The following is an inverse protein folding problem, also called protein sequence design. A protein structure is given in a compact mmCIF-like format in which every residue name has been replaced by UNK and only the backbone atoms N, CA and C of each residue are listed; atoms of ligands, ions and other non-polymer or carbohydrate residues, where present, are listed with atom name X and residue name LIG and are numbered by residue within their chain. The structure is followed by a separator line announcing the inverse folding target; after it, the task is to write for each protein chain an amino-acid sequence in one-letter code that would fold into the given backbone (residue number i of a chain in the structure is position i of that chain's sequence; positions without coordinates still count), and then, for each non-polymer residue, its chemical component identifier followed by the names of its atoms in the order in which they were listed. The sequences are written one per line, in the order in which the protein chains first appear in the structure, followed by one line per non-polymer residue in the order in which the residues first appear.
data_IF_543342382262
#
_entry.id   IF_543342382262
#
_cell.length_a   1.000
_cell.length_b   1.000
_cell.length_c   1.000
_cell.angle_alpha   90.00
_cell.angle_beta   90.00
_cell.angle_gamma   90.00
#
_symmetry.space_group_name_H-M   'P 1'
#
loop_
_entity.id
_entity.type
_entity.pdbx_description
1 polymer ?
#
# COMPACT_ATOMS: atom_id res chain seq x y z
N UNK A 1 -32.45 -21.38 -30.87
CA UNK A 1 -31.59 -22.29 -31.29
C UNK A 1 -30.51 -21.72 -32.24
N UNK A 2 -29.49 -21.32 -31.63
CA UNK A 2 -28.07 -21.62 -32.13
C UNK A 2 -27.21 -21.84 -31.25
N UNK A 3 -26.82 -22.81 -30.46
CA UNK A 3 -25.63 -22.89 -29.67
C UNK A 3 -24.47 -22.85 -30.12
N UNK A 4 -23.89 -22.14 -30.63
CA UNK A 4 -22.02 -22.25 -31.40
C UNK A 4 -20.92 -21.62 -30.28
N UNK A 5 -20.81 -22.46 -29.62
CA UNK A 5 -19.99 -22.90 -28.84
C UNK A 5 -18.05 -21.94 -28.88
N UNK A 6 -17.81 -20.81 -29.57
CA UNK A 6 -17.38 -20.29 -30.01
C UNK A 6 -15.99 -19.86 -28.54
N UNK A 7 -16.22 -20.85 -27.46
CA UNK A 7 -15.01 -20.30 -26.67
C UNK A 7 -13.82 -21.64 -26.24
N UNK A 8 -13.66 -22.56 -26.97
CA UNK A 8 -13.12 -23.48 -26.94
C UNK A 8 -12.04 -23.73 -27.80
N UNK A 9 -11.27 -23.02 -28.23
CA UNK A 9 -10.29 -22.57 -29.23
C UNK A 9 -9.34 -21.70 -28.60
N UNK A 10 -9.31 -21.34 -27.14
CA UNK A 10 -7.66 -20.40 -26.56
C UNK A 10 -6.62 -21.90 -26.78
N UNK A 11 -5.75 -21.32 -28.14
CA UNK A 11 -4.50 -22.03 -28.30
C UNK A 11 -3.80 -21.76 -27.06
N UNK A 12 -3.43 -23.24 -26.84
CA UNK A 12 -2.78 -23.40 -25.34
C UNK A 12 -1.38 -22.47 -25.44
N UNK A 13 -0.57 -21.70 -26.98
CA UNK A 13 0.32 -20.67 -27.16
C UNK A 13 -0.15 -18.73 -26.49
N UNK A 14 -1.38 -19.39 -26.52
CA UNK A 14 -2.14 -17.80 -25.95
C UNK A 14 -1.77 -18.11 -24.61
N UNK A 15 -2.55 -18.52 -23.83
CA UNK A 15 -1.98 -19.32 -22.30
C UNK A 15 -1.24 -19.11 -22.04
N UNK A 16 0.35 -19.54 -22.38
CA UNK A 16 1.67 -19.24 -22.11
C UNK A 16 2.61 -18.04 -22.40
N UNK A 17 1.59 -17.36 -23.40
CA UNK A 17 2.30 -16.24 -23.61
C UNK A 17 2.22 -15.29 -22.34
N UNK A 18 0.61 -15.55 -21.57
CA UNK A 18 -0.54 -14.71 -20.89
C UNK A 18 0.46 -14.90 -19.67
N UNK A 19 0.61 -16.15 -19.35
CA UNK A 19 1.22 -16.81 -18.13
C UNK A 19 2.90 -16.23 -18.25
N UNK A 20 3.51 -16.33 -19.26
CA UNK A 20 5.03 -15.41 -19.39
C UNK A 20 4.87 -14.18 -19.30
N UNK A 21 3.78 -13.58 -19.70
CA UNK A 21 3.43 -11.38 -19.40
C UNK A 21 3.49 -11.73 -17.61
N UNK A 22 2.25 -12.67 -16.97
CA UNK A 22 2.48 -12.39 -15.61
C UNK A 22 3.66 -12.89 -15.11
N UNK A 23 4.53 -13.70 -15.18
CA UNK A 23 5.47 -14.11 -14.35
C UNK A 23 6.74 -13.05 -14.71
N UNK A 24 6.73 -12.58 -16.03
CA UNK A 24 7.85 -11.57 -16.37
C UNK A 24 7.57 -10.02 -15.26
N UNK A 25 6.13 -10.00 -15.21
CA UNK A 25 5.71 -8.65 -14.16
C UNK A 25 5.83 -8.71 -12.62
N UNK A 26 5.95 -10.25 -12.57
CA UNK A 26 5.93 -10.53 -11.03
C UNK A 26 7.86 -10.37 -10.98
N UNK A 27 8.21 -11.24 -11.52
CA UNK A 27 9.80 -11.10 -11.74
C UNK A 27 10.11 -9.88 -11.57
N UNK A 28 10.35 -8.41 -12.49
CA UNK A 28 10.35 -7.24 -12.56
C UNK A 28 9.64 -6.46 -11.55
N UNK A 29 8.71 -7.00 -10.71
CA UNK A 29 7.85 -6.37 -9.57
C UNK A 29 9.12 -6.74 -8.71
N UNK A 30 9.54 -8.10 -8.00
CA UNK A 30 10.59 -8.96 -7.39
C UNK A 30 11.87 -7.64 -7.08
N UNK A 31 12.37 -7.70 -8.79
CA UNK A 31 13.61 -6.96 -8.50
C UNK A 31 13.03 -5.29 -8.07
N UNK A 32 12.38 -5.05 -8.55
CA UNK A 32 12.45 -3.64 -8.22
C UNK A 32 12.27 -3.42 -6.66
N UNK A 33 11.31 -4.50 -5.92
CA UNK A 33 11.44 -4.72 -4.73
C UNK A 33 13.10 -4.46 -3.58
N UNK A 34 13.71 -5.61 -4.46
CA UNK A 34 15.26 -5.55 -3.77
C UNK A 34 15.60 -4.36 -3.58
N UNK A 35 15.69 -3.53 -4.93
CA UNK A 35 16.80 -2.52 -5.48
C UNK A 35 15.67 -1.31 -4.40
N UNK A 36 14.80 -1.30 -4.17
CA UNK A 36 13.89 -0.45 -2.96
C UNK A 36 14.40 -0.76 -1.66
N UNK A 37 14.55 -1.79 -1.31
CA UNK A 37 15.63 -2.50 -0.04
C UNK A 37 16.44 -1.28 -0.03
N UNK A 38 17.22 -2.15 -0.79
CA UNK A 38 18.89 -1.63 -0.83
C UNK A 38 19.18 -0.28 -0.99
N UNK A 39 18.59 0.73 -1.52
CA UNK A 39 18.51 1.74 -2.33
C UNK A 39 18.22 2.56 -1.29
N UNK A 40 16.57 2.34 -0.20
CA UNK A 40 16.07 2.95 0.28
C UNK A 40 15.54 2.76 1.27
N UNK A 41 15.11 1.66 1.66
CA UNK A 41 15.41 0.81 2.87
C UNK A 41 16.45 0.70 4.03
N UNK A 42 17.39 0.62 3.62
CA UNK A 42 18.48 0.24 4.28
C UNK A 42 19.38 1.32 4.50
N UNK A 43 19.67 2.74 3.69
CA UNK A 43 20.30 3.65 4.35
C UNK A 43 19.15 4.43 5.57
N UNK A 44 18.07 4.23 4.93
CA UNK A 44 16.52 4.86 5.82
C UNK A 44 16.98 4.13 7.65
N UNK A 45 17.40 2.85 7.17
CA UNK A 45 17.44 2.10 8.92
C UNK A 45 19.10 2.52 9.22
N UNK A 46 19.83 2.48 8.31
CA UNK A 46 21.18 2.95 9.42
C UNK A 46 20.99 4.76 9.90
N UNK A 47 20.25 5.16 9.07
CA UNK A 47 20.13 6.70 9.63
C UNK A 47 18.89 6.75 11.24
N UNK A 48 18.27 5.68 10.80
CA UNK A 48 17.16 5.84 12.11
C UNK A 48 18.07 5.36 13.62
N UNK A 49 19.37 4.20 13.07
CA UNK A 49 19.78 3.81 14.12
C UNK A 49 20.92 5.19 14.57
N UNK A 50 21.91 5.58 13.56
CA UNK A 50 22.44 6.75 13.94
C UNK A 50 21.66 7.67 14.74
N UNK A 51 20.89 8.09 14.54
CA UNK A 51 20.08 9.40 14.67
C UNK A 51 18.67 9.79 15.15
N UNK A 52 18.66 8.71 16.15
CA UNK A 52 17.27 8.21 16.83
C UNK A 52 16.54 8.97 16.92
N UNK A 53 16.90 10.59 17.75
CA UNK A 53 16.30 11.56 17.70
C UNK A 53 15.59 12.17 17.08
N UNK A 54 16.36 12.36 16.01
CA UNK A 54 15.80 12.92 14.21
C UNK A 54 14.78 12.50 13.49
N UNK A 55 15.46 11.12 13.60
CA UNK A 55 14.37 9.98 12.75
C UNK A 55 12.93 10.03 13.30
N UNK A 56 12.94 10.18 14.58
CA UNK A 56 11.47 9.93 15.45
C UNK A 56 11.10 11.53 14.96
N UNK A 57 11.78 12.75 15.15
CA UNK A 57 10.38 13.99 14.93
C UNK A 57 10.67 13.62 13.38
N UNK A 58 11.39 13.30 12.69
CA UNK A 58 10.97 13.72 11.36
C UNK A 58 9.68 13.09 10.96
N UNK A 59 9.85 11.80 11.23
CA UNK A 59 9.06 10.53 11.13
C UNK A 59 7.39 11.21 11.79
N UNK A 60 7.25 11.63 12.97
CA UNK A 60 6.36 12.35 13.61
C UNK A 60 5.48 13.37 12.35
N UNK A 61 6.46 14.43 12.18
CA UNK A 61 6.01 15.59 11.31
C UNK A 61 5.66 15.11 9.89
N UNK A 62 5.79 14.07 9.28
CA UNK A 62 5.81 13.50 7.62
C UNK A 62 4.12 12.48 8.11
N UNK A 63 3.93 11.81 9.15
CA UNK A 63 2.95 11.51 9.63
C UNK A 63 1.89 12.78 9.05
N UNK A 64 2.04 13.77 10.02
CA UNK A 64 1.50 14.72 10.10
C UNK A 64 0.69 15.07 8.72
N UNK A 65 2.01 15.63 8.02
CA UNK A 65 1.99 16.04 6.56
C UNK A 65 1.27 14.90 5.44
N UNK A 66 1.53 13.60 5.81
CA UNK A 66 0.65 12.93 4.64
C UNK A 66 -0.81 13.09 5.30
N UNK A 67 -0.59 12.76 6.38
CA UNK A 67 -2.32 12.49 6.86
C UNK A 67 -3.07 14.28 6.14
N UNK A 68 -2.11 14.98 6.82
CA UNK A 68 -3.41 16.54 6.30
C UNK A 68 -3.12 16.33 4.28
N UNK A 69 -2.29 16.00 3.82
CA UNK A 69 -1.95 16.14 2.60
C UNK A 69 -2.95 15.30 1.66
N UNK A 70 -3.64 13.88 2.04
CA UNK A 70 -4.29 13.01 2.04
C UNK A 70 -5.98 13.60 1.96
N UNK A 71 -5.97 14.09 3.09
CA UNK A 71 -7.08 14.95 3.59
C UNK A 71 -7.80 16.44 2.53
N UNK A 72 -6.61 16.64 2.31
CA UNK A 72 -6.46 18.01 1.49
C UNK A 72 -6.90 17.70 0.10
N UNK A 73 -6.18 17.05 -0.49
CA UNK A 73 -6.52 15.83 -1.83
C UNK A 73 -7.75 15.45 -2.23
N UNK A 74 -8.03 15.15 -0.99
CA UNK A 74 -9.57 14.09 -1.06
C UNK A 74 -10.93 15.67 -1.01
N UNK A 75 -10.72 16.64 0.08
CA UNK A 75 -11.48 17.70 0.10
C UNK A 75 -11.44 18.52 -1.40
N UNK A 76 -9.88 18.42 -1.79
CA UNK A 76 -10.21 19.14 -3.38
C UNK A 76 -10.62 18.72 -4.09
N UNK A 77 -10.80 16.85 -5.00
CA UNK A 77 -11.29 16.28 -5.29
C UNK A 77 -12.69 16.12 -5.38
N UNK A 78 -13.24 16.11 -3.96
CA UNK A 78 -14.84 15.92 -4.05
C UNK A 78 -15.66 17.99 -4.21
N UNK A 79 -14.47 18.79 -3.85
CA UNK A 79 -14.91 20.27 -4.05
C UNK A 79 -14.64 20.33 -5.73
N UNK A 80 -14.40 20.03 -6.18
CA UNK A 80 -14.49 20.06 -7.81
C UNK A 80 -15.67 18.97 -8.60
N UNK A 81 -15.70 17.98 -8.35
CA UNK A 81 -16.68 17.30 -8.32
C UNK A 81 -17.89 17.42 -7.83
N UNK A 82 -18.47 18.41 -6.96
CA UNK A 82 -19.36 19.25 -6.65
C UNK A 82 -19.78 20.45 -7.10
N UNK A 83 -18.61 21.32 -7.77
CA UNK A 83 -19.00 22.50 -8.35
C UNK A 83 -18.82 22.07 -9.72
N UNK A 84 -18.69 20.81 -10.70
CA UNK A 84 -19.31 20.41 -11.96
C UNK A 84 -20.84 20.42 -11.48
N UNK A 85 -21.64 20.36 -10.79
CA UNK A 85 -22.77 19.90 -10.48
C UNK A 85 -23.89 21.32 -9.88
N UNK A 86 -22.89 22.56 -9.82
CA UNK A 86 -23.58 23.47 -9.87
C UNK A 86 -24.13 24.25 -8.34
N UNK A 87 -23.58 23.45 -7.42
CA UNK A 87 -23.90 23.02 -5.90
C UNK A 87 -23.17 24.54 -5.07
N UNK A 88 -24.22 24.71 -3.94
CA UNK A 88 -23.15 26.11 -3.74
C UNK A 88 -22.33 25.85 -2.64
N UNK A 89 -21.25 26.13 -2.27
CA UNK A 89 -20.22 26.17 -1.25
C UNK A 89 -20.37 25.09 0.48
N UNK A 90 -21.52 25.91 0.78
CA UNK A 90 -22.05 25.48 1.98
C UNK A 90 -22.81 24.07 1.87
N UNK A 91 -23.38 23.74 0.99
CA UNK A 91 -24.39 22.52 0.85
C UNK A 91 -23.08 21.52 0.53
N UNK A 92 -22.14 21.62 -0.07
CA UNK A 92 -20.83 20.68 0.03
C UNK A 92 -19.98 20.34 1.30
N UNK A 93 -20.16 21.32 2.14
CA UNK A 93 -19.65 21.09 3.33
C UNK A 93 -20.14 20.29 3.98
N UNK A 94 -21.70 20.52 4.23
CA UNK A 94 -22.25 20.07 5.25
C UNK A 94 -22.55 17.95 4.36
N UNK A 95 -22.26 18.17 3.10
CA UNK A 95 -22.39 16.89 2.78
C UNK A 95 -21.20 15.36 2.65
N UNK A 96 -19.86 16.61 2.85
CA UNK A 96 -18.24 15.84 3.04
C UNK A 96 -18.54 15.25 4.52
N UNK A 97 -19.29 16.58 5.49
CA UNK A 97 -19.25 16.34 7.06
C UNK A 97 -19.59 14.92 7.17
N UNK A 98 -20.95 14.27 6.43
CA UNK A 98 -21.53 13.31 6.78
C UNK A 98 -20.66 11.92 6.65
N UNK A 99 -19.66 12.13 5.74
CA UNK A 99 -19.19 10.89 5.14
C UNK A 99 -17.53 10.23 5.59
N UNK A 100 -17.11 11.33 6.39
CA UNK A 100 -15.57 10.57 7.17
C UNK A 100 -15.52 8.96 6.84
N UNK A 101 -16.99 8.54 7.93
CA UNK A 101 -17.02 7.60 8.56
C UNK A 101 -16.46 6.11 7.41
N UNK A 102 -16.23 6.26 6.30
CA UNK A 102 -15.79 5.26 5.41
C UNK A 102 -14.04 5.37 5.19
N UNK A 103 -13.98 6.64 5.35
CA UNK A 103 -12.44 6.87 5.11
C UNK A 103 -11.86 6.59 6.48
N UNK A 104 -12.45 6.76 7.63
CA UNK A 104 -11.80 6.61 8.74
C UNK A 104 -11.81 4.43 8.95
N UNK A 105 -12.96 3.94 8.61
CA UNK A 105 -12.71 3.13 8.82
C UNK A 105 -11.95 2.10 7.61
N UNK A 106 -11.67 2.53 6.33
CA UNK A 106 -10.81 2.02 5.72
C UNK A 106 -9.32 2.30 5.69
N UNK A 107 -9.09 3.40 6.19
CA UNK A 107 -7.85 3.43 6.77
C UNK A 107 -7.29 2.73 7.91
N UNK A 108 -8.40 2.73 9.21
CA UNK A 108 -7.84 1.72 10.33
C UNK A 108 -7.56 0.02 9.65
N UNK A 109 -8.63 0.10 8.77
CA UNK A 109 -7.98 -1.76 8.01
C UNK A 109 -6.79 -1.56 7.50
N UNK A 110 -6.37 -0.50 6.57
CA UNK A 110 -4.70 -0.76 6.41
C UNK A 110 -3.94 -0.66 7.36
N UNK A 111 -4.45 0.05 8.37
CA UNK A 111 -3.50 -0.18 9.50
C UNK A 111 -3.29 -0.90 10.17
N UNK A 112 -4.73 -2.23 10.36
CA UNK A 112 -4.71 -3.25 11.04
C UNK A 112 -3.88 -4.50 10.18
N UNK A 113 -4.05 -4.42 8.75
CA UNK A 113 -2.99 -5.09 8.14
C UNK A 113 -1.82 -5.03 8.54
N UNK A 114 -1.34 -3.74 7.94
CA UNK A 114 -0.16 -3.01 8.64
C UNK A 114 0.83 -3.65 9.67
N UNK A 115 -0.04 -3.73 11.06
CA UNK A 115 0.17 -3.74 11.91
C UNK A 115 0.27 -5.31 12.38
N UNK A 116 -0.71 -6.35 11.59
CA UNK A 116 -0.73 -7.68 11.88
C UNK A 116 0.47 -8.14 10.57
N UNK A 117 0.89 -7.70 9.52
CA UNK A 117 2.18 -7.68 9.09
C UNK A 117 3.65 -7.25 9.90
N UNK A 118 3.49 -6.38 10.49
CA UNK A 118 4.52 -6.37 11.95
C UNK A 118 4.82 -7.68 12.99
N UNK A 119 3.53 -7.49 13.38
CA UNK A 119 3.62 -9.23 14.42
C UNK A 119 3.71 -10.26 13.89
N UNK A 120 3.44 -10.34 12.63
CA UNK A 120 4.19 -11.65 11.69
C UNK A 120 5.56 -11.87 11.27
N UNK A 121 6.57 -10.60 10.83
CA UNK A 121 7.62 -10.29 10.77
C UNK A 121 8.56 -10.76 11.81
N UNK A 122 7.88 -10.10 13.14
CA UNK A 122 8.46 -10.10 14.19
C UNK A 122 8.26 -11.33 15.11
N UNK A 123 7.78 -12.79 14.81
CA UNK A 123 7.03 -14.05 15.40
C UNK A 123 8.24 -14.65 13.88
N UNK A 124 8.54 -14.10 12.85
CA UNK A 124 9.32 -15.01 11.78
C UNK A 124 10.70 -14.28 12.63
N UNK A 125 11.30 -13.34 12.56
CA UNK A 125 12.40 -12.92 13.16
C UNK A 125 12.92 -13.62 14.61
N UNK A 126 11.60 -13.66 15.66
CA UNK A 126 11.88 -14.45 16.74
C UNK A 126 12.40 -16.18 16.57
N UNK A 127 11.64 -17.10 15.92
CA UNK A 127 11.67 -18.38 15.33
C UNK A 127 13.03 -18.56 14.35
N UNK A 128 13.80 -17.44 13.81
CA UNK A 128 14.84 -17.45 13.22
C UNK A 128 15.94 -17.21 14.05
N UNK A 129 15.82 -16.64 14.93
CA UNK A 129 17.11 -16.15 16.18
C UNK A 129 17.05 -17.23 16.76
N UNK A 130 15.81 -18.27 16.97
CA UNK A 130 15.66 -19.30 17.95
C UNK A 130 16.47 -20.07 17.29
N UNK A 131 16.24 -20.49 15.90
CA UNK A 131 16.56 -22.33 14.95
C UNK A 131 18.23 -21.37 14.86
N UNK A 132 18.80 -20.14 14.86
CA UNK A 132 20.05 -19.73 14.49
C UNK A 132 21.04 -20.32 16.24
N UNK A 133 20.39 -19.94 16.88
CA UNK A 133 20.87 -20.39 18.21
C UNK A 133 20.41 -21.55 18.77
N UNK A 134 20.59 -22.51 18.12
CA UNK A 134 20.08 -23.83 18.67
C UNK A 134 20.89 -24.69 17.59
N UNK A 135 21.39 -24.26 16.64
CA UNK A 135 22.32 -24.32 15.34
C UNK A 135 23.51 -24.14 15.83
N UNK A 136 23.85 -22.68 16.28
CA UNK A 136 24.99 -22.49 17.13
C UNK A 136 25.56 -22.85 18.29
N UNK A 137 25.35 -23.35 18.66
CA UNK A 137 25.40 -24.52 20.23
C UNK A 137 24.45 -26.05 20.30
#
# INVERSE_FOLDING_TARGET
MNNDNSLEKVRLHDKLRETLILCSFIFMSAIACIVVMDLVIFPVAGFAIAHKKAYTMIFKYSFWVILAGTGFALAVRAAMRHRKNGLTPAQIALRMAGKPGAFILWLLGVLGICALLFVLLYLLLNYNDYLLYRLAN
#
